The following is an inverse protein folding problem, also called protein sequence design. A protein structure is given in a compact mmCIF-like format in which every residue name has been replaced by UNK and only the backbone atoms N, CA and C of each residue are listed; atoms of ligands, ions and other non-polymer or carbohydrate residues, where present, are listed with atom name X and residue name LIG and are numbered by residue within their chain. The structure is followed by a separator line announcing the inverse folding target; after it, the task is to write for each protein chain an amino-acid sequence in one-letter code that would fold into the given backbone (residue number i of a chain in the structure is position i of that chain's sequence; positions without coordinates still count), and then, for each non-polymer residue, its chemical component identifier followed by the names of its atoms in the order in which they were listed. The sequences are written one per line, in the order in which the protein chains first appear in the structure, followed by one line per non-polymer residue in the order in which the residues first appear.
data_IF_733076148464
#
_entry.id   IF_733076148464
#
_cell.length_a   1.000
_cell.length_b   1.000
_cell.length_c   1.000
_cell.angle_alpha   90.00
_cell.angle_beta   90.00
_cell.angle_gamma   90.00
#
_symmetry.space_group_name_H-M   'P 1'
#
loop_
_entity.id
_entity.type
_entity.pdbx_description
1 polymer ?
#
# COMPACT_ATOMS: atom_id res chain seq x y z
N UNK A 1 -27.25 -7.16 -10.20
CA UNK A 1 -26.19 -6.36 -8.96
C UNK A 1 -26.54 -4.81 -8.56
N UNK A 2 -27.38 -3.91 -7.85
CA UNK A 2 -28.04 -2.71 -7.73
C UNK A 2 -26.28 -2.06 -7.66
N UNK A 3 -26.67 -0.98 -8.73
CA UNK A 3 -25.18 -0.07 -9.41
C UNK A 3 -25.08 0.89 -7.77
N UNK A 4 -24.00 0.87 -8.00
CA UNK A 4 -23.73 2.48 -6.24
C UNK A 4 -23.39 3.46 -6.91
N UNK A 5 -23.58 5.07 -7.26
CA UNK A 5 -23.04 6.21 -7.56
C UNK A 5 -22.09 6.36 -6.58
N UNK A 6 -21.12 6.77 -7.26
CA UNK A 6 -19.93 7.11 -5.98
C UNK A 6 -18.58 8.20 -6.78
N UNK A 7 -17.86 8.76 -5.90
CA UNK A 7 -17.26 9.66 -6.48
C UNK A 7 -16.03 9.27 -6.05
N UNK A 8 -15.18 9.03 -6.55
CA UNK A 8 -13.13 8.89 -6.47
C UNK A 8 -12.49 9.75 -6.01
N UNK A 9 -12.57 10.27 -4.72
CA UNK A 9 -11.26 11.46 -4.67
C UNK A 9 -9.94 11.18 -3.88
N UNK A 10 -8.98 11.84 -4.75
CA UNK A 10 -7.78 11.96 -4.50
C UNK A 10 -7.13 13.02 -3.75
N UNK A 11 -6.69 12.72 -2.33
CA UNK A 11 -6.10 13.78 -1.61
C UNK A 11 -5.04 14.54 -1.91
N UNK A 12 -4.10 14.07 -2.66
CA UNK A 12 -2.78 14.47 -3.55
C UNK A 12 -3.02 15.20 -4.84
N UNK A 13 -1.98 15.67 -5.66
CA UNK A 13 -1.97 16.24 -7.08
C UNK A 13 -2.03 15.39 -7.77
N UNK A 14 -2.69 15.53 -9.30
CA UNK A 14 -2.93 15.12 -10.37
C UNK A 14 -1.48 14.45 -11.16
N UNK A 15 -0.62 15.57 -10.69
CA UNK A 15 0.68 14.98 -11.53
C UNK A 15 1.37 14.30 -10.17
N UNK A 16 0.90 13.63 -9.26
CA UNK A 16 1.64 12.75 -8.16
C UNK A 16 2.61 11.80 -9.11
N UNK A 17 3.76 11.45 -8.42
CA UNK A 17 4.25 11.13 -9.15
C UNK A 17 4.19 9.19 -8.71
N UNK A 18 3.64 9.53 -7.54
CA UNK A 18 3.12 7.73 -7.12
C UNK A 18 1.59 7.05 -7.48
N UNK A 19 1.01 8.05 -7.98
CA UNK A 19 0.16 7.55 -9.62
C UNK A 19 0.37 7.22 -10.69
N UNK A 20 1.02 6.01 -11.10
CA UNK A 20 1.68 5.99 -12.25
C UNK A 20 0.44 6.34 -13.49
N UNK A 21 0.37 7.09 -14.55
CA UNK A 21 -0.39 7.12 -15.50
C UNK A 21 -0.81 5.75 -16.02
N UNK A 22 -0.10 4.55 -15.75
CA UNK A 22 -0.64 3.47 -16.62
C UNK A 22 -1.57 2.62 -15.85
N UNK A 23 -1.79 2.82 -14.40
CA UNK A 23 -1.99 2.33 -13.02
C UNK A 23 -3.47 1.80 -13.83
N UNK A 24 -4.35 3.17 -13.60
CA UNK A 24 -6.14 3.25 -14.20
C UNK A 24 -6.15 2.22 -15.36
N UNK A 25 -5.37 2.83 -16.32
CA UNK A 25 -5.82 2.20 -17.79
C UNK A 25 -5.37 0.74 -17.79
N UNK A 26 -4.19 0.42 -16.74
CA UNK A 26 -3.55 -1.39 -16.78
C UNK A 26 -4.73 -2.21 -15.68
N UNK A 27 -5.44 -1.42 -15.20
CA UNK A 27 -6.35 -1.89 -13.81
C UNK A 27 -7.98 -2.04 -14.53
N UNK A 28 -8.03 -1.07 -15.37
CA UNK A 28 -9.24 -0.64 -15.90
C UNK A 28 -10.04 -0.19 -14.81
N UNK A 29 -9.72 1.05 -14.21
CA UNK A 29 -10.16 1.73 -13.29
C UNK A 29 -10.32 3.11 -13.89
N UNK A 30 -11.70 3.91 -13.50
CA UNK A 30 -11.35 5.15 -13.76
C UNK A 30 -10.88 6.07 -12.93
N UNK A 31 -10.02 6.60 -13.59
CA UNK A 31 -9.52 8.20 -12.15
C UNK A 31 -10.38 8.69 -11.76
N UNK A 32 -9.60 9.39 -10.48
CA UNK A 32 -10.28 10.18 -9.77
C UNK A 32 -11.18 11.34 -10.44
N UNK A 33 -12.48 11.63 -9.87
CA UNK A 33 -13.14 12.38 -10.11
C UNK A 33 -13.10 13.90 -9.73
N UNK A 34 -12.03 13.46 -8.16
CA UNK A 34 -11.73 14.84 -7.62
C UNK A 34 -10.64 14.70 -7.20
N UNK A 35 -9.52 15.78 -7.52
CA UNK A 35 -7.97 16.15 -6.67
C UNK A 35 -7.98 17.00 -5.96
N UNK A 36 -7.83 16.54 -4.52
CA UNK A 36 -7.87 18.09 -3.51
C UNK A 36 -6.67 18.51 -3.57
N UNK A 37 -5.54 18.28 -4.43
CA UNK A 37 -4.06 19.09 -4.42
C UNK A 37 -3.54 19.32 -3.54
N UNK A 38 -3.74 18.83 -2.07
CA UNK A 38 -2.51 18.97 -1.17
C UNK A 38 -1.68 17.86 -0.78
N UNK A 39 -0.36 18.89 -0.57
CA UNK A 39 0.90 17.62 -0.39
C UNK A 39 1.58 18.33 0.37
N UNK A 40 2.11 17.98 1.56
CA UNK A 40 3.02 18.24 2.38
C UNK A 40 4.18 17.69 3.00
N UNK A 41 5.43 17.71 3.49
CA UNK A 41 6.08 16.85 4.20
C UNK A 41 5.93 16.60 5.39
N UNK A 42 5.43 17.42 6.41
CA UNK A 42 4.85 18.03 7.33
C UNK A 42 3.60 17.26 7.75
N UNK A 43 3.13 15.85 8.25
CA UNK A 43 1.80 15.45 8.75
C UNK A 43 1.15 15.88 9.00
N UNK A 44 1.13 17.05 10.27
CA UNK A 44 0.16 18.03 10.47
C UNK A 44 -0.45 18.87 9.35
N UNK A 45 0.83 19.42 8.93
CA UNK A 45 0.12 20.07 7.94
C UNK A 45 -0.17 20.00 6.69
N UNK A 46 -0.13 18.46 6.25
CA UNK A 46 -0.69 17.83 5.51
C UNK A 46 -1.91 17.28 5.88
N UNK A 47 -2.52 16.65 6.94
CA UNK A 47 -3.69 16.82 7.61
C UNK A 47 -4.10 17.85 7.63
N UNK A 48 -3.87 18.92 8.28
CA UNK A 48 -5.21 19.73 8.23
C UNK A 48 -5.18 20.89 6.71
N UNK A 49 -4.21 20.48 5.65
CA UNK A 49 -4.86 20.81 4.63
C UNK A 49 -5.23 19.87 3.72
N UNK A 50 -5.66 18.95 4.09
CA UNK A 50 -6.59 17.56 3.48
C UNK A 50 -8.08 18.23 4.30
N UNK A 51 -7.89 18.15 5.40
CA UNK A 51 -9.25 18.50 6.17
C UNK A 51 -10.06 19.73 5.31
N UNK A 52 -9.44 20.86 5.10
CA UNK A 52 -9.62 21.99 4.81
C UNK A 52 -10.65 21.99 3.20
N UNK A 53 -9.59 21.05 2.40
CA UNK A 53 -10.36 20.93 1.01
C UNK A 53 -10.86 19.77 1.13
N UNK A 54 -11.24 18.68 1.96
CA UNK A 54 -12.11 18.02 1.68
C UNK A 54 -13.32 18.50 2.55
N UNK A 55 -13.56 18.86 3.59
CA UNK A 55 -15.05 19.95 4.13
C UNK A 55 -15.15 20.81 2.99
N UNK A 56 -14.34 21.42 2.29
CA UNK A 56 -15.03 22.02 0.70
C UNK A 56 -15.53 21.02 -0.34
N UNK A 57 -14.91 19.67 -0.32
CA UNK A 57 -15.75 19.12 -1.26
C UNK A 57 -16.91 17.98 -0.72
N UNK A 58 -16.76 18.07 0.63
CA UNK A 58 -18.19 17.77 0.99
C UNK A 58 -19.20 18.54 1.01
N UNK A 59 -19.09 19.74 1.33
CA UNK A 59 -19.98 21.15 1.14
C UNK A 59 -20.49 21.41 0.00
N UNK A 60 -19.42 21.05 -1.34
CA UNK A 60 -20.01 21.71 -2.59
C UNK A 60 -20.87 20.37 -3.42
N UNK A 61 -20.32 18.92 -3.05
CA UNK A 61 -20.35 17.41 -3.27
C UNK A 61 -21.35 16.67 -2.23
N UNK A 62 -22.48 17.18 -1.43
CA UNK A 62 -23.02 16.47 -0.83
C UNK A 62 -23.20 14.57 -0.53
N UNK A 63 -22.89 13.63 0.27
CA UNK A 63 -22.82 12.70 0.33
C UNK A 63 -23.95 11.65 1.61
N UNK A 64 -23.88 10.49 1.75
CA UNK A 64 -24.65 9.65 2.35
C UNK A 64 -23.53 9.15 3.32
N UNK A 65 -22.43 8.49 2.74
CA UNK A 65 -21.09 7.92 3.42
C UNK A 65 -19.72 8.21 3.01
N UNK A 66 -19.14 8.05 3.49
CA UNK A 66 -17.88 8.20 3.18
C UNK A 66 -16.91 6.71 3.28
N UNK A 67 -16.44 6.49 2.36
CA UNK A 67 -15.79 5.30 1.94
C UNK A 67 -13.76 5.52 2.50
N UNK A 68 -13.57 5.32 3.92
CA UNK A 68 -12.25 5.37 3.73
C UNK A 68 -10.80 4.10 4.17
N UNK A 69 -9.96 3.94 3.50
CA UNK A 69 -9.50 2.83 3.50
C UNK A 69 -7.90 2.98 4.19
N UNK A 70 -7.47 1.77 4.83
CA UNK A 70 -6.22 1.88 5.46
C UNK A 70 -5.82 2.82 6.40
N UNK A 71 -4.34 3.14 6.51
CA UNK A 71 -4.22 3.73 7.70
C UNK A 71 -3.10 4.91 7.60
N UNK A 72 -3.52 6.08 6.55
CA UNK A 72 -2.96 6.84 5.93
C UNK A 72 -3.41 8.25 6.97
N UNK A 73 -2.71 9.23 6.62
CA UNK A 73 -3.16 10.25 7.00
C UNK A 73 -4.54 11.00 6.17
N UNK A 74 -4.24 11.07 5.25
CA UNK A 74 -5.82 10.92 4.65
C UNK A 74 -6.96 10.19 5.07
N UNK A 75 -7.00 9.10 5.14
CA UNK A 75 -7.43 8.35 6.03
C UNK A 75 -8.18 8.98 7.14
N UNK A 76 -7.31 9.04 7.96
CA UNK A 76 -7.94 10.01 9.15
C UNK A 76 -8.29 11.60 8.91
N UNK A 77 -7.68 12.06 8.54
CA UNK A 77 -8.27 13.28 7.83
C UNK A 77 -9.46 13.76 7.39
N UNK A 78 -9.81 12.51 6.38
CA UNK A 78 -11.28 12.47 5.92
C UNK A 78 -12.19 12.23 6.98
N UNK A 79 -12.03 10.82 7.38
CA UNK A 79 -13.02 10.56 8.46
C UNK A 79 -13.41 11.78 9.63
N UNK A 80 -12.33 12.24 10.13
CA UNK A 80 -12.95 13.33 10.98
C UNK A 80 -13.21 14.61 10.15
N UNK A 81 -13.50 15.06 9.14
CA UNK A 81 -14.02 15.51 8.55
C UNK A 81 -15.48 15.10 8.06
N UNK A 82 -15.74 14.19 7.34
CA UNK A 82 -16.92 13.22 6.80
C UNK A 82 -17.87 13.46 8.73
N UNK A 83 -17.29 12.97 9.59
CA UNK A 83 -17.94 12.74 11.49
C UNK A 83 -18.72 14.13 11.46
N UNK A 84 -17.69 15.30 11.45
CA UNK A 84 -18.34 16.38 11.85
C UNK A 84 -19.26 17.21 10.88
N UNK A 85 -19.72 16.46 9.67
CA UNK A 85 -20.40 17.10 8.75
C UNK A 85 -21.63 16.09 9.20
N UNK A 86 -21.82 15.34 9.70
CA UNK A 86 -22.92 14.28 10.45
C UNK A 86 -22.93 13.36 9.03
N UNK A 87 -21.88 12.74 8.17
CA UNK A 87 -21.85 11.99 7.29
C UNK A 87 -21.34 10.96 7.77
N UNK A 88 -22.06 9.59 7.25
CA UNK A 88 -21.56 8.12 8.15
C UNK A 88 -20.06 7.89 7.24
N UNK A 89 -19.09 7.25 8.03
CA UNK A 89 -18.18 6.90 7.52
C UNK A 89 -17.74 5.39 7.73
N UNK A 90 -17.31 4.42 6.61
CA UNK A 90 -16.96 3.16 6.56
C UNK A 90 -15.31 3.28 6.12
N UNK A 91 -15.14 2.44 7.07
CA UNK A 91 -13.68 1.84 7.21
C UNK A 91 -13.48 0.92 6.81
N UNK A 92 -12.45 0.64 5.63
CA UNK A 92 -11.88 -0.91 4.85
C UNK A 92 -10.22 -1.01 5.36
N UNK A 93 -10.30 -2.45 6.04
CA UNK A 93 -9.21 -2.43 6.46
C UNK A 93 -8.64 -2.03 7.88
N UNK A 94 -10.32 -2.03 8.70
CA UNK A 94 -10.25 -1.80 10.19
C UNK A 94 -9.62 -2.53 10.81
N UNK A 95 -9.24 -2.35 11.95
CA UNK A 95 -8.85 -3.04 13.27
C UNK A 95 -7.55 -3.53 13.43
N UNK A 96 -6.67 -3.48 12.49
CA UNK A 96 -5.36 -3.34 12.43
C UNK A 96 -4.60 -2.58 13.26
N UNK A 97 -3.30 -3.36 14.66
CA UNK A 97 -3.35 -2.99 15.42
C UNK A 97 -1.51 -3.43 15.44
N UNK A 98 -0.83 -2.81 15.77
CA UNK A 98 0.53 -2.28 15.91
C UNK A 98 0.53 -2.44 17.90
N UNK A 99 -0.20 -2.31 18.29
CA UNK A 99 -0.06 -1.43 19.78
C UNK A 99 1.28 -0.68 20.11
N UNK A 100 1.79 -0.26 19.03
CA UNK A 100 3.35 0.95 19.18
C UNK A 100 2.17 2.52 19.00
N UNK A 101 2.08 2.79 20.23
CA UNK A 101 1.57 4.47 19.87
C UNK A 101 2.85 5.37 19.57
N UNK A 102 3.90 4.94 19.47
CA UNK A 102 5.00 5.79 19.10
C UNK A 102 4.98 5.68 17.43
N UNK A 103 3.92 5.11 16.74
CA UNK A 103 4.15 5.13 15.30
C UNK A 103 2.78 5.97 15.15
N UNK A 104 3.26 6.54 14.16
CA UNK A 104 2.46 7.55 13.34
C UNK A 104 0.59 6.79 12.63
N UNK A 105 1.34 5.66 12.27
CA UNK A 105 0.30 4.74 12.14
C UNK A 105 -0.58 4.63 12.23
N UNK A 106 -0.70 4.14 13.85
CA UNK A 106 -0.93 3.37 15.02
C UNK A 106 -2.16 4.56 15.41
N UNK A 107 -2.34 5.94 15.34
CA UNK A 107 -2.63 6.93 15.91
C UNK A 107 -3.99 6.66 14.88
N UNK A 108 -3.35 6.95 13.42
CA UNK A 108 -4.68 6.78 12.87
C UNK A 108 -5.56 6.03 12.66
N UNK A 109 -5.24 4.60 12.70
CA UNK A 109 -5.72 3.57 12.82
C UNK A 109 -6.96 3.67 14.10
N UNK A 110 -6.41 4.17 15.20
CA UNK A 110 -7.44 4.56 16.38
C UNK A 110 -8.37 5.07 16.26
N UNK A 111 -8.33 6.73 15.62
CA UNK A 111 -8.83 7.54 15.19
C UNK A 111 -10.08 7.19 14.27
N UNK A 112 -9.04 6.71 12.92
CA UNK A 112 -10.74 6.15 12.12
C UNK A 112 -11.31 5.23 12.38
N UNK A 113 -10.94 4.04 13.12
CA UNK A 113 -11.86 3.11 13.59
C UNK A 113 -12.81 3.95 14.49
N UNK A 114 -12.48 4.50 15.74
CA UNK A 114 -13.16 5.13 16.69
C UNK A 114 -14.06 6.06 16.11
N UNK A 115 -13.99 6.35 14.94
CA UNK A 115 -14.90 7.46 14.01
C UNK A 115 -16.12 6.77 13.31
N UNK A 116 -15.90 5.26 12.80
CA UNK A 116 -15.86 5.31 11.48
C UNK A 116 -17.80 4.11 12.33
N UNK A 117 -18.94 4.52 11.62
CA UNK A 117 -20.31 3.61 11.46
C UNK A 117 -20.29 1.84 11.48
N UNK A 118 -19.07 1.99 10.42
CA UNK A 118 -19.27 0.46 9.60
C UNK A 118 -17.67 0.78 9.58
N UNK A 119 -17.04 -0.83 9.96
CA UNK A 119 -15.75 -1.17 10.28
C UNK A 119 -15.74 -2.63 9.35
N UNK A 120 -15.04 -2.71 8.12
CA UNK A 120 -14.91 -3.71 7.66
C UNK A 120 -13.37 -4.11 7.99
N UNK A 121 -13.35 -5.62 8.33
CA UNK A 121 -12.12 -6.30 8.65
C UNK A 121 -11.95 -7.49 7.95
N UNK A 122 -10.33 -7.41 7.37
CA UNK A 122 -9.58 -8.22 6.86
C UNK A 122 -9.43 -9.98 7.76
N UNK A 123 -9.78 -9.22 8.40
CA UNK A 123 -8.89 -10.86 10.03
C UNK A 123 -9.97 -10.99 11.09
N UNK A 124 -9.90 -12.43 11.70
CA UNK A 124 -10.32 -12.53 13.00
C UNK A 124 -9.78 -11.73 14.56
N UNK A 125 -8.32 -11.56 13.92
CA UNK A 125 -7.36 -10.72 15.23
C UNK A 125 -8.18 -9.23 14.90
N UNK A 126 -8.31 -8.57 13.64
CA UNK A 126 -8.99 -7.53 13.89
C UNK A 126 -10.02 -7.25 13.94
N UNK A 127 -11.39 -8.24 13.98
CA UNK A 127 -12.51 -8.33 14.77
C UNK A 127 -12.47 -8.54 16.27
N UNK A 128 -11.34 -8.63 16.75
CA UNK A 128 -10.73 -9.00 18.54
C UNK A 128 -10.47 -7.84 18.54
N UNK A 129 -9.68 -7.16 18.14
CA UNK A 129 -8.81 -5.77 18.96
C UNK A 129 -10.05 -4.77 18.82
N UNK A 130 -10.67 -4.48 17.49
CA UNK A 130 -11.71 -3.61 17.65
C UNK A 130 -12.99 -3.93 18.60
N UNK A 131 -13.38 -5.50 18.94
CA UNK A 131 -14.14 -5.74 20.32
C UNK A 131 -13.54 -5.47 21.64
N UNK A 132 -12.22 -5.46 21.83
CA UNK A 132 -11.55 -4.87 22.92
C UNK A 132 -11.20 -3.52 23.06
N UNK A 133 -12.13 -2.70 22.00
CA UNK A 133 -11.75 -1.32 22.01
C UNK A 133 -12.78 -0.25 22.42
N UNK A 134 -14.61 -1.50 22.56
CA UNK A 134 -15.65 -1.07 22.70
C UNK A 134 -16.22 -1.14 21.76
N UNK A 135 -15.85 -1.31 20.47
CA UNK A 135 -16.95 -1.11 19.60
C UNK A 135 -17.43 -2.22 19.33
N UNK A 136 -19.29 -1.79 18.97
CA UNK A 136 -20.32 -2.44 18.42
C UNK A 136 -19.93 -3.39 17.81
N UNK A 137 -20.52 -4.91 18.18
CA UNK A 137 -20.14 -5.48 17.27
C UNK A 137 -20.97 -5.75 15.81
N UNK A 138 -22.12 -4.90 16.18
CA UNK A 138 -22.98 -5.29 14.54
C UNK A 138 -22.80 -3.98 13.91
N UNK A 139 -21.04 -3.60 14.27
CA UNK A 139 -20.50 -1.76 13.24
C UNK A 139 -19.54 -3.04 12.55
N UNK A 140 -19.16 -4.35 12.36
CA UNK A 140 -17.67 -4.83 12.47
C UNK A 140 -18.40 -6.60 11.46
N UNK A 141 -17.60 -6.00 10.18
CA UNK A 141 -18.17 -6.69 9.43
C UNK A 141 -16.66 -7.34 8.51
N UNK A 142 -17.02 -8.91 8.93
CA UNK A 142 -15.37 -9.40 7.84
C UNK A 142 -16.22 -9.46 6.91
N UNK A 143 -14.94 -9.41 6.14
CA UNK A 143 -14.95 -9.08 4.52
C UNK A 143 -13.97 -9.83 3.73
N UNK A 144 -12.96 -10.17 4.78
CA UNK A 144 -11.62 -10.88 4.10
C UNK A 144 -10.57 -9.53 3.65
N UNK A 145 -9.84 -9.80 3.13
CA UNK A 145 -8.29 -9.13 2.71
C UNK A 145 -9.02 -8.65 1.47
N UNK A 146 -8.91 -7.45 1.06
CA UNK A 146 -9.10 -6.67 -0.50
C UNK A 146 -7.92 -6.59 -1.29
N UNK A 147 -6.71 -6.86 -0.68
CA UNK A 147 -5.67 -7.48 -0.99
C UNK A 147 -5.47 -8.32 -2.60
N UNK A 148 -6.55 -9.24 -1.83
CA UNK A 148 -6.55 -10.60 -2.02
C UNK A 148 -7.36 -10.73 -3.26
N UNK A 149 -8.22 -9.97 -3.11
CA UNK A 149 -9.49 -9.81 -3.73
C UNK A 149 -8.91 -9.30 -5.55
N UNK A 150 -8.23 -8.12 -5.14
CA UNK A 150 -7.12 -7.51 -6.17
C UNK A 150 -6.94 -8.47 -7.16
N UNK A 151 -5.55 -8.99 -6.69
CA UNK A 151 -4.87 -9.87 -7.34
C UNK A 151 -5.73 -11.10 -7.77
N UNK A 152 -7.13 -11.65 -7.35
CA UNK A 152 -7.93 -12.48 -8.20
C UNK A 152 -8.29 -11.93 -9.40
N UNK A 153 -8.36 -10.64 -9.34
CA UNK A 153 -9.10 -9.93 -9.73
C UNK A 153 -7.58 -9.92 -11.06
N UNK A 154 -7.02 -9.61 -11.15
CA UNK A 154 -5.74 -9.35 -11.97
C UNK A 154 -4.69 -10.29 -12.47
N UNK A 155 -4.60 -11.06 -11.97
CA UNK A 155 -3.77 -12.54 -11.73
C UNK A 155 -4.02 -12.81 -13.33
N UNK A 156 -4.87 -12.90 -13.74
CA UNK A 156 -5.07 -13.61 -15.47
C UNK A 156 -4.25 -12.39 -16.40
N UNK A 157 -4.13 -10.83 -15.57
CA UNK A 157 -3.59 -9.63 -16.82
C UNK A 157 -2.35 -9.55 -16.27
N UNK A 158 -1.74 -10.51 -15.66
CA UNK A 158 -0.78 -10.38 -15.17
C UNK A 158 0.50 -10.02 -16.57
N UNK A 159 1.70 -8.91 -16.76
CA UNK A 159 2.47 -9.11 -17.66
C UNK A 159 3.42 -9.76 -17.42
N UNK A 160 4.35 -10.21 -18.19
CA UNK A 160 5.73 -10.50 -18.19
C UNK A 160 6.53 -9.04 -18.71
N UNK A 161 7.82 -8.58 -17.53
CA UNK A 161 8.45 -7.88 -18.18
C UNK A 161 9.82 -8.12 -19.05
N UNK A 162 9.46 -7.82 -20.32
CA UNK A 162 10.34 -8.25 -21.19
C UNK A 162 11.93 -8.32 -20.97
N UNK A 163 12.66 -7.55 -19.72
CA UNK A 163 13.81 -7.25 -19.32
C UNK A 163 14.17 -8.59 -19.08
N UNK A 164 13.57 -9.83 -18.23
CA UNK A 164 13.67 -10.68 -17.29
C UNK A 164 13.91 -11.74 -19.14
N UNK A 165 13.57 -11.77 -20.18
CA UNK A 165 14.25 -12.37 -21.26
C UNK A 165 15.93 -11.98 -21.36
N UNK A 166 16.00 -10.57 -21.66
CA UNK A 166 17.09 -9.81 -21.76
C UNK A 166 18.16 -10.48 -21.04
N UNK A 167 17.84 -10.33 -19.57
CA UNK A 167 18.30 -10.83 -18.01
C UNK A 167 18.64 -12.30 -18.10
N UNK A 168 18.16 -13.25 -19.31
CA UNK A 168 18.11 -14.71 -19.18
C UNK A 168 17.47 -15.32 -18.03
N UNK A 169 16.89 -14.80 -17.21
CA UNK A 169 16.24 -14.83 -16.10
C UNK A 169 15.24 -15.89 -16.13
N UNK A 170 14.73 -17.10 -15.56
CA UNK A 170 13.64 -18.13 -16.26
C UNK A 170 12.82 -17.59 -14.94
N UNK A 171 11.23 -18.33 -15.35
CA UNK A 171 10.36 -18.57 -14.43
C UNK A 171 10.62 -19.17 -13.04
N UNK A 172 10.64 -19.19 -11.96
CA UNK A 172 11.09 -20.18 -10.77
C UNK A 172 12.25 -20.44 -10.30
N UNK A 173 12.89 -19.46 -10.93
CA UNK A 173 14.26 -19.63 -11.02
C UNK A 173 14.87 -18.08 -10.31
N UNK A 174 14.20 -17.91 -9.48
CA UNK A 174 14.93 -15.87 -8.96
C UNK A 174 14.02 -15.89 -7.76
N UNK A 175 15.12 -14.94 -6.97
CA UNK A 175 14.20 -14.51 -5.87
C UNK A 175 13.87 -13.06 -6.41
N UNK A 176 12.35 -12.76 -5.60
CA UNK A 176 12.27 -11.29 -5.51
C UNK A 176 12.66 -10.42 -4.00
N UNK A 177 13.33 -9.55 -4.71
CA UNK A 177 14.09 -8.38 -3.12
C UNK A 177 13.05 -7.61 -3.79
N UNK A 178 12.04 -6.92 -2.85
CA UNK A 178 11.98 -5.50 -2.28
C UNK A 178 12.20 -5.07 -1.33
N UNK A 179 12.85 -3.93 -0.85
CA UNK A 179 13.13 -2.86 0.32
C UNK A 179 12.68 -1.38 0.09
N UNK A 180 12.01 -0.99 1.62
CA UNK A 180 11.24 0.14 0.86
C UNK A 180 11.85 1.00 2.59
N UNK A 181 11.79 0.31 3.63
CA UNK A 181 12.00 0.81 5.02
C UNK A 181 12.90 2.25 5.48
N UNK A 182 12.80 2.89 5.11
CA UNK A 182 13.90 4.05 5.38
C UNK A 182 14.66 3.73 7.01
N UNK A 183 14.36 3.11 8.00
CA UNK A 183 15.16 2.83 9.06
C UNK A 183 16.15 1.94 8.48
N UNK A 184 15.73 0.83 7.62
CA UNK A 184 17.28 0.00 7.13
C UNK A 184 17.97 0.49 6.11
N UNK A 185 17.46 1.14 5.61
CA UNK A 185 18.06 1.81 4.19
C UNK A 185 18.88 3.19 4.50
N UNK A 186 18.60 3.67 6.04
CA UNK A 186 20.04 4.90 6.26
C UNK A 186 20.81 4.03 7.54
N UNK A 187 20.76 2.57 7.43
CA UNK A 187 21.29 2.15 8.36
C UNK A 187 22.79 1.41 7.52
N UNK A 188 23.47 1.87 7.09
CA UNK A 188 24.80 1.72 6.12
C UNK A 188 25.42 -0.02 6.34
N UNK A 189 25.51 -0.05 7.56
CA UNK A 189 25.82 -1.44 8.10
C UNK A 189 24.99 -2.54 8.11
N UNK A 190 23.79 -2.38 8.65
CA UNK A 190 23.07 -3.47 8.48
C UNK A 190 21.84 -3.87 6.95
N UNK A 191 22.13 -2.88 6.39
CA UNK A 191 22.03 -2.90 4.85
C UNK A 191 22.76 -3.91 4.16
N UNK A 192 24.56 -3.58 4.45
CA UNK A 192 25.52 -4.44 3.86
C UNK A 192 24.85 -6.08 4.22
N UNK A 193 25.01 -5.86 5.51
CA UNK A 193 25.03 -7.39 6.14
C UNK A 193 23.84 -8.09 5.93
N UNK A 194 22.87 -6.96 5.52
CA UNK A 194 21.30 -7.74 4.67
C UNK A 194 21.81 -8.26 3.42
N UNK A 195 22.16 -7.26 2.64
CA UNK A 195 22.52 -7.64 1.16
C UNK A 195 23.44 -8.92 1.44
N UNK A 196 24.20 -8.86 1.62
CA UNK A 196 25.65 -9.98 1.41
C UNK A 196 25.08 -11.37 1.90
N UNK A 197 24.32 -11.37 3.59
CA UNK A 197 23.51 -12.62 3.46
C UNK A 197 22.84 -13.37 2.39
N UNK A 198 21.72 -12.42 1.44
CA UNK A 198 20.82 -12.55 0.86
C UNK A 198 22.03 -13.10 -0.15
N UNK A 199 22.47 -12.63 -0.68
CA UNK A 199 23.32 -12.77 -2.21
C UNK A 199 24.07 -14.01 -1.67
N UNK A 200 24.95 -14.41 -0.53
CA UNK A 200 25.45 -15.56 -0.09
C UNK A 200 24.27 -16.85 0.08
N UNK A 201 22.71 -16.49 0.32
CA UNK A 201 22.54 -17.81 0.57
C UNK A 201 21.33 -17.90 -0.57
N UNK A 202 21.10 -17.09 -1.92
CA UNK A 202 21.00 -17.44 -3.06
C UNK A 202 21.69 -18.14 -3.79
N UNK A 203 22.49 -18.36 -3.49
CA UNK A 203 24.29 -19.24 -3.83
C UNK A 203 24.08 -19.19 -5.58
N UNK A 204 23.91 -18.19 -5.85
CA UNK A 204 24.04 -17.93 -7.83
C UNK A 204 22.95 -17.32 -8.37
N UNK A 205 21.89 -17.99 -7.54
CA UNK A 205 20.29 -17.60 -8.25
C UNK A 205 20.24 -16.26 -8.27
N UNK A 206 19.45 -15.54 -9.23
CA UNK A 206 19.26 -13.96 -9.44
C UNK A 206 18.82 -13.60 -8.31
N UNK A 207 18.95 -12.16 -8.17
CA UNK A 207 17.97 -11.93 -7.57
C UNK A 207 17.50 -10.27 -8.11
N UNK A 208 16.20 -10.37 -8.06
CA UNK A 208 15.78 -9.55 -8.87
C UNK A 208 14.91 -8.33 -7.91
N UNK A 209 15.56 -7.31 -8.19
CA UNK A 209 15.32 -6.25 -7.28
C UNK A 209 14.61 -4.80 -7.72
N UNK A 210 13.39 -4.77 -8.48
CA UNK A 210 12.62 -3.61 -8.81
C UNK A 210 12.17 -2.89 -7.46
N UNK A 211 13.34 -1.27 -7.55
CA UNK A 211 13.18 -0.48 -6.34
C UNK A 211 13.52 1.06 -6.97
N UNK A 212 12.67 1.34 -6.08
CA UNK A 212 12.76 3.05 -6.50
C UNK A 212 14.16 3.91 -6.32
N UNK A 213 14.44 5.12 -6.86
CA UNK A 213 15.95 5.25 -6.93
C UNK A 213 16.63 5.43 -5.72
N UNK A 214 16.11 5.98 -4.64
CA UNK A 214 15.98 5.87 -3.48
C UNK A 214 16.80 4.58 -2.90
N UNK A 215 16.14 3.65 -2.91
CA UNK A 215 16.60 2.37 -2.70
C UNK A 215 17.77 2.02 -3.73
N UNK A 216 17.94 2.01 -4.65
CA UNK A 216 18.91 1.67 -5.78
C UNK A 216 19.93 2.47 -4.95
N UNK A 217 19.89 3.39 -4.98
CA UNK A 217 21.43 4.69 -4.27
C UNK A 217 21.61 4.02 -3.23
N UNK A 218 20.83 3.76 -2.61
CA UNK A 218 21.40 3.18 -1.45
C UNK A 218 22.13 1.63 -1.42
N UNK A 219 21.63 0.70 -1.88
CA UNK A 219 22.38 -0.41 -2.48
C UNK A 219 23.84 0.15 -2.99
N UNK A 220 23.64 0.64 -4.08
CA UNK A 220 25.00 1.31 -4.63
C UNK A 220 26.14 1.72 -4.08
N UNK A 221 25.44 2.64 -3.34
CA UNK A 221 26.67 3.10 -1.88
C UNK A 221 27.03 2.43 -0.93
N UNK A 222 26.85 0.73 -1.19
CA UNK A 222 27.22 -0.55 -0.12
C UNK A 222 28.77 -0.65 -1.22
N UNK A 223 28.60 -0.35 -2.50
CA UNK A 223 29.68 -0.89 -3.56
C UNK A 223 29.87 -2.38 -3.08
N UNK A 224 28.69 -3.22 -3.47
CA UNK A 224 28.39 -4.86 -3.50
C UNK A 224 28.06 -4.98 -5.39
N UNK A 225 29.76 -6.02 -5.14
CA UNK A 225 29.52 -6.44 -6.82
C UNK A 225 28.93 -7.75 -6.84
N UNK A 226 27.51 -8.16 -7.33
CA UNK A 226 27.40 -9.42 -7.66
C UNK A 226 26.70 -9.71 -8.73
N UNK A 227 27.18 -10.65 -9.60
CA UNK A 227 26.46 -10.89 -10.95
C UNK A 227 25.32 -11.03 -10.94
N UNK A 228 24.71 -11.88 -9.84
CA UNK A 228 23.21 -12.43 -9.77
C UNK A 228 22.68 -11.20 -9.00
N UNK A 229 22.96 -10.05 -8.48
CA UNK A 229 21.87 -8.98 -8.61
C UNK A 229 21.87 -8.35 -9.11
N UNK A 230 20.36 -7.88 -9.90
CA UNK A 230 19.80 -7.62 -10.69
C UNK A 230 18.61 -6.18 -10.34
N UNK A 231 19.27 -5.19 -10.01
CA UNK A 231 18.28 -3.70 -9.54
C UNK A 231 17.73 -2.95 -10.79
N UNK A 232 16.21 -2.96 -10.91
CA UNK A 232 15.67 -2.66 -11.99
C UNK A 232 14.62 -1.81 -11.45
N UNK A 233 13.96 -0.02 -12.50
CA UNK A 233 13.44 -0.09 -11.98
C UNK A 233 12.00 -0.14 -11.30
N UNK A 234 11.13 0.79 -10.97
CA UNK A 234 10.09 -0.10 -10.13
C UNK A 234 8.96 -0.33 -11.29
N UNK A 235 8.07 -1.28 -10.93
CA UNK A 235 7.30 -2.01 -12.55
C UNK A 235 5.58 -1.74 -11.48
N UNK A 236 4.96 -1.93 -13.47
CA UNK A 236 3.72 -1.65 -12.93
C UNK A 236 2.61 -2.87 -11.77
N UNK A 237 1.97 -2.31 -11.25
CA UNK A 237 0.97 -3.43 -10.54
C UNK A 237 0.90 -4.60 -11.06
N UNK A 238 0.57 -4.78 -12.19
CA UNK A 238 0.43 -5.90 -13.37
C UNK A 238 1.93 -6.44 -13.59
N UNK A 239 3.05 -6.02 -13.62
CA UNK A 239 4.68 -6.75 -13.79
C UNK A 239 4.81 -6.85 -12.95
N UNK A 240 4.53 -6.38 -11.89
CA UNK A 240 5.15 -6.80 -9.89
C UNK A 240 3.96 -8.03 -9.72
N UNK A 241 3.07 -8.14 -10.11
CA UNK A 241 2.04 -9.27 -9.92
C UNK A 241 2.52 -10.38 -10.23
N UNK A 242 3.04 -10.36 -12.04
CA UNK A 242 3.80 -11.26 -12.64
C UNK A 242 5.37 -11.93 -12.04
N UNK A 243 5.79 -10.55 -11.17
CA UNK A 243 7.16 -11.35 -10.82
C UNK A 243 7.37 -12.01 -9.60
N UNK A 244 6.14 -11.67 -8.66
CA UNK A 244 5.95 -12.04 -7.31
C UNK A 244 5.16 -13.66 -7.77
N UNK A 245 4.38 -13.71 -8.81
CA UNK A 245 3.99 -14.89 -9.42
C UNK A 245 4.91 -15.81 -9.80
N UNK A 246 5.90 -15.54 -10.63
CA UNK A 246 6.32 -16.79 -11.08
C UNK A 246 8.01 -16.47 -10.18
N UNK A 247 8.43 -16.11 -9.15
CA UNK A 247 9.64 -16.04 -8.17
C UNK A 247 9.33 -17.37 -7.52
N UNK A 248 10.98 -17.75 -7.22
CA UNK A 248 10.73 -19.19 -6.49
C UNK A 248 10.96 -18.63 -5.07
N UNK A 249 11.03 -17.67 -4.84
CA UNK A 249 11.08 -16.63 -3.10
C UNK A 249 10.96 -15.48 -3.14
N UNK A 250 10.14 -15.10 -2.01
CA UNK A 250 10.06 -13.66 -2.13
C UNK A 250 10.69 -13.09 -0.94
N UNK A 251 11.72 -11.86 -0.93
CA UNK A 251 12.25 -10.90 0.21
C UNK A 251 11.40 -9.54 0.23
N UNK A 252 10.93 -9.64 1.41
CA UNK A 252 10.19 -8.17 1.55
C UNK A 252 9.89 -7.49 3.14
N UNK A 253 10.12 -6.20 3.19
CA UNK A 253 9.96 -5.34 3.84
C UNK A 253 8.46 -4.70 3.97
N UNK A 254 7.70 -5.27 2.97
CA UNK A 254 6.26 -4.54 2.47
C UNK A 254 5.58 -5.65 3.15
N UNK A 255 4.49 -5.08 4.12
CA UNK A 255 3.50 -5.57 4.49
C UNK A 255 2.42 -6.14 3.47
N UNK A 256 2.36 -5.29 2.63
CA UNK A 256 1.28 -5.55 1.80
C UNK A 256 2.20 -6.61 1.05
N UNK A 257 2.72 -6.39 0.24
CA UNK A 257 3.85 -8.08 -0.09
C UNK A 257 3.61 -8.56 -0.09
N UNK A 258 3.92 -9.08 1.50
CA UNK A 258 3.70 -10.14 2.34
C UNK A 258 2.52 -10.54 2.58
N UNK A 259 1.29 -9.97 2.16
CA UNK A 259 -0.07 -10.62 2.15
C UNK A 259 -0.05 -11.36 1.30
N UNK A 260 0.12 -10.47 -0.26
CA UNK A 260 -0.03 -10.57 -1.11
C UNK A 260 0.34 -12.13 -1.89
N UNK A 261 1.54 -12.06 -1.40
CA UNK A 261 2.36 -13.21 -1.73
C UNK A 261 1.95 -14.57 -1.09
N UNK A 262 1.56 -14.04 0.19
CA UNK A 262 1.07 -15.56 0.55
C UNK A 262 -0.56 -16.45 -0.33
N UNK A 263 -1.15 -15.50 -1.08
CA UNK A 263 -2.23 -16.05 -1.99
C UNK A 263 -0.96 -16.39 -3.47
N UNK A 264 -0.27 -16.42 -3.74
CA UNK A 264 0.61 -16.26 -5.01
C UNK A 264 0.94 -17.92 -5.08
#
# INVERSE_FOLDING_TARGET
GRSISYRLVYTGKREDTSLDASLFADLHMKEPDVFLGVTDSNATQLASGIMVAFDKELTENPTHIVLVVDDLTATMSCAIVAKKQGIKVAHLVAGTRSFDMNMPKEVNRMITDGLSDYLFTAGMVANRNLNQTGTEKENVYYVGNILIDNIRYNRNHFIRPLWLSVLGVKEGDYILLTLNRRVLLNNKENLRRLMETILEKAAGMPVVAPVHTYVRDAIKGLSISAPNLHIMPPQSYLSFGYLMNKAKGIITDSGNVAEESTFL
#
